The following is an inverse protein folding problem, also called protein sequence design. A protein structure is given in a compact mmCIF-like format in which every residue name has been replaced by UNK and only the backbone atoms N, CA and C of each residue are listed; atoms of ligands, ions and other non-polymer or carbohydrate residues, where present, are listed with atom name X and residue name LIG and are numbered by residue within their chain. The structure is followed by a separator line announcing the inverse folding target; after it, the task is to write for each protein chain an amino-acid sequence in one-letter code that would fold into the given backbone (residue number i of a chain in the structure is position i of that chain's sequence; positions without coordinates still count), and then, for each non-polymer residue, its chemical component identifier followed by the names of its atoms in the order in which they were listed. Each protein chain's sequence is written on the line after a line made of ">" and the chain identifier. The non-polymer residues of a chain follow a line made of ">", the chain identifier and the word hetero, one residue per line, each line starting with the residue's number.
data_IF_842325805167
#
_entry.id   IF_842325805167
#
_cell.length_a   1.000
_cell.length_b   1.000
_cell.length_c   1.000
_cell.angle_alpha   90.00
_cell.angle_beta   90.00
_cell.angle_gamma   90.00
#
_symmetry.space_group_name_H-M   'P 1'
#
loop_
_entity.id
_entity.type
_entity.pdbx_description
1 polymer ?
#
# COMPACT_ATOMS: atom_id res chain seq x y z
N UNK A 1 17.90 8.04 -3.45
CA UNK A 1 16.55 7.87 -3.07
C UNK A 1 15.87 6.33 -3.17
N UNK A 2 15.92 5.63 -2.68
CA UNK A 2 15.08 4.19 -2.30
C UNK A 2 13.91 4.19 -2.99
N UNK A 3 13.59 3.17 -3.23
CA UNK A 3 12.01 2.71 -4.43
C UNK A 3 11.78 1.15 -4.11
N UNK A 4 10.53 0.92 -3.45
CA UNK A 4 10.34 -0.11 -3.14
C UNK A 4 8.89 -0.17 -3.65
N UNK A 5 8.01 -1.68 -3.59
CA UNK A 5 6.95 -2.64 -4.41
C UNK A 5 5.78 -2.50 -3.08
N UNK A 6 4.60 -1.84 -3.30
CA UNK A 6 3.75 -2.21 -2.78
C UNK A 6 2.52 -3.04 -3.54
N UNK A 7 2.30 -4.12 -2.90
CA UNK A 7 1.49 -4.79 -3.75
C UNK A 7 0.16 -5.44 -2.87
N UNK A 8 -1.13 -5.45 -3.74
CA UNK A 8 -2.34 -6.09 -2.60
C UNK A 8 -2.83 -7.23 -3.28
N UNK A 9 -2.45 -8.25 -4.30
CA UNK A 9 -2.22 -9.46 -4.87
C UNK A 9 -4.00 -9.32 -5.50
N UNK A 10 -4.08 -8.34 -6.35
CA UNK A 10 -5.48 -7.13 -7.16
C UNK A 10 -5.24 -8.74 -8.10
N UNK A 11 -6.68 -9.46 -8.32
CA UNK A 11 -7.21 -10.34 -8.89
C UNK A 11 -7.75 -9.57 -10.29
N UNK A 12 -6.96 -9.82 -11.77
CA UNK A 12 -7.76 -8.99 -13.09
C UNK A 12 -9.18 -9.83 -13.23
N UNK A 13 -9.88 -9.08 -14.17
CA UNK A 13 -10.86 -9.80 -14.96
C UNK A 13 -10.80 -11.51 -14.88
N UNK A 14 -11.23 -12.54 -14.67
CA UNK A 14 -11.36 -13.58 -15.16
C UNK A 14 -10.46 -14.23 -14.29
N UNK A 15 -9.70 -14.06 -13.37
CA UNK A 15 -8.67 -14.70 -12.48
C UNK A 15 -9.64 -14.86 -11.73
N UNK A 16 -8.68 -16.18 -10.98
CA UNK A 16 -9.42 -16.67 -9.40
C UNK A 16 -7.81 -15.93 -8.55
N UNK A 17 -7.88 -16.59 -7.09
CA UNK A 17 -7.16 -15.95 -6.32
C UNK A 17 -5.64 -16.36 -6.18
N UNK A 18 -5.46 -17.73 -6.58
CA UNK A 18 -4.30 -18.28 -6.75
C UNK A 18 -3.65 -17.75 -8.27
N UNK A 19 -4.59 -17.17 -9.14
CA UNK A 19 -3.54 -16.92 -10.62
C UNK A 19 -3.37 -15.40 -9.96
N UNK A 20 -4.00 -14.56 -8.94
CA UNK A 20 -3.43 -13.33 -8.25
C UNK A 20 -2.41 -13.30 -7.79
N UNK A 21 -2.21 -14.76 -7.06
CA UNK A 21 -1.11 -14.89 -5.98
C UNK A 21 0.25 -15.22 -6.49
N UNK A 22 0.21 -16.19 -7.83
CA UNK A 22 1.09 -16.74 -8.72
C UNK A 22 1.52 -15.23 -9.77
N UNK A 23 0.66 -14.17 -9.84
CA UNK A 23 1.51 -12.89 -10.49
C UNK A 23 2.28 -11.97 -9.70
N UNK A 24 1.49 -11.84 -8.13
CA UNK A 24 2.30 -11.57 -7.28
C UNK A 24 3.89 -11.96 -6.75
N UNK A 25 4.16 -13.42 -7.24
CA UNK A 25 5.02 -14.10 -6.79
C UNK A 25 5.88 -13.60 -8.30
N UNK A 26 5.31 -13.85 -9.33
CA UNK A 26 6.27 -13.43 -10.56
C UNK A 26 6.96 -12.18 -10.31
N UNK A 27 6.41 -10.97 -10.26
CA UNK A 27 6.30 -9.91 -9.70
C UNK A 27 7.73 -9.67 -8.62
N UNK A 28 7.18 -10.11 -7.69
CA UNK A 28 8.42 -9.74 -6.68
C UNK A 28 9.48 -10.77 -7.17
N UNK A 29 9.93 -11.48 -7.72
CA UNK A 29 11.01 -12.29 -8.79
C UNK A 29 11.56 -10.66 -9.22
N UNK A 30 10.73 -10.44 -9.98
CA UNK A 30 11.23 -9.25 -11.09
C UNK A 30 12.15 -8.00 -10.16
N UNK A 31 11.17 -7.96 -9.24
CA UNK A 31 11.63 -6.57 -8.20
C UNK A 31 12.77 -7.04 -7.72
N UNK A 32 13.15 -8.00 -7.20
CA UNK A 32 14.46 -8.36 -6.83
C UNK A 32 15.44 -8.58 -7.75
N UNK A 33 15.48 -9.13 -9.13
CA UNK A 33 15.95 -8.64 -9.92
C UNK A 33 16.76 -7.33 -10.51
N UNK A 34 15.77 -6.38 -10.34
CA UNK A 34 15.62 -4.77 -10.52
C UNK A 34 16.36 -4.54 -9.72
N UNK A 35 16.60 -5.00 -8.32
CA UNK A 35 17.41 -4.62 -7.07
C UNK A 35 16.28 -3.55 -6.12
N UNK A 36 15.12 -3.65 -6.24
CA UNK A 36 14.16 -2.85 -5.35
C UNK A 36 14.42 -2.75 -4.10
N UNK A 37 14.42 -2.19 -3.08
CA UNK A 37 14.82 -1.66 -1.42
C UNK A 37 13.72 -3.17 -0.55
N UNK A 38 12.58 -3.36 -0.80
CA UNK A 38 11.51 -3.98 -0.30
C UNK A 38 10.55 -4.30 -1.28
N UNK A 39 9.68 -5.06 -1.09
CA UNK A 39 8.28 -5.71 -1.77
C UNK A 39 7.21 -6.30 -0.60
N UNK A 40 6.43 -5.15 -0.24
CA UNK A 40 5.65 -5.10 1.09
C UNK A 40 4.37 -5.51 0.57
N UNK A 41 3.63 -6.17 0.99
CA UNK A 41 2.11 -7.21 1.01
C UNK A 41 1.36 -6.79 1.76
N UNK A 42 0.29 -5.94 1.41
CA UNK A 42 -0.88 -5.26 2.08
C UNK A 42 -1.79 -6.73 2.87
N UNK A 43 -2.56 -6.22 3.75
CA UNK A 43 -3.69 -7.05 4.34
C UNK A 43 -4.74 -6.30 4.44
N UNK A 44 -6.20 -6.92 3.52
CA UNK A 44 -7.84 -6.56 3.30
C UNK A 44 -8.02 -7.88 3.46
N UNK A 45 -9.55 -7.75 4.12
CA UNK A 45 -10.03 -8.90 4.73
C UNK A 45 -11.72 -8.56 3.51
N UNK A 46 -12.31 -9.65 3.30
CA UNK A 46 -14.06 -9.73 2.98
C UNK A 46 -13.98 -8.88 1.58
N UNK A 47 -12.51 -8.71 0.58
CA UNK A 47 -12.79 -8.46 -0.49
C UNK A 47 -12.15 -9.21 -1.80
N UNK A 48 -13.15 -9.35 -2.46
CA UNK A 48 -13.35 -10.60 -3.83
C UNK A 48 -12.17 -9.94 -4.62
N UNK A 49 -12.16 -8.78 -4.64
CA UNK A 49 -11.28 -8.09 -5.42
C UNK A 49 -9.42 -8.51 -5.56
N UNK A 50 -9.24 -8.73 -3.92
CA UNK A 50 -7.95 -9.09 -4.13
C UNK A 50 -7.45 -10.49 -3.09
N UNK A 51 -5.94 -10.84 -3.21
CA UNK A 51 -5.72 -12.40 -2.58
C UNK A 51 -5.11 -12.09 -1.41
N UNK A 52 -5.13 -10.35 -0.62
CA UNK A 52 -4.09 -10.26 0.11
C UNK A 52 -4.51 -10.26 1.51
N UNK A 53 -5.05 -11.46 1.79
CA UNK A 53 -5.76 -11.64 3.45
C UNK A 53 -5.00 -11.94 4.49
N UNK A 54 -3.94 -13.52 3.97
CA UNK A 54 -3.35 -14.12 4.81
C UNK A 54 -2.39 -13.75 4.43
N UNK A 55 -1.59 -12.29 4.76
CA UNK A 55 -0.66 -11.93 4.69
C UNK A 55 0.68 -12.34 5.01
N UNK A 56 1.00 -13.07 5.96
CA UNK A 56 2.01 -13.49 6.45
C UNK A 56 2.09 -14.66 5.88
N UNK A 57 1.59 -15.49 5.16
CA UNK A 57 1.87 -16.45 4.51
C UNK A 57 1.98 -15.92 2.90
N UNK A 58 1.33 -14.88 2.65
CA UNK A 58 1.98 -14.47 1.03
C UNK A 58 3.31 -13.82 1.32
N UNK A 59 3.87 -13.62 2.32
CA UNK A 59 5.30 -13.34 3.10
C UNK A 59 6.27 -14.02 2.43
N UNK A 60 5.95 -15.70 3.39
CA UNK A 60 6.43 -16.82 3.47
C UNK A 60 6.66 -16.57 2.17
N UNK A 61 5.98 -17.20 1.41
CA UNK A 61 5.91 -17.54 0.13
C UNK A 61 6.45 -16.87 -1.17
N UNK A 62 6.72 -15.52 -0.50
CA UNK A 62 7.25 -14.57 -0.89
C UNK A 62 8.79 -14.61 -0.85
N UNK A 63 8.89 -14.37 0.32
CA UNK A 63 10.59 -15.04 1.00
C UNK A 63 10.97 -16.73 0.48
N UNK A 64 10.06 -17.49 0.08
CA UNK A 64 10.68 -18.55 -0.51
C UNK A 64 10.76 -18.50 -1.87
N UNK A 65 10.89 -17.43 -2.59
CA UNK A 65 10.68 -17.43 -4.34
C UNK A 65 11.80 -15.97 -4.52
N UNK A 66 12.51 -15.43 -3.84
CA UNK A 66 13.07 -14.11 -3.74
C UNK A 66 14.45 -14.37 -2.65
N UNK A 67 15.69 -13.59 -3.01
CA UNK A 67 16.98 -13.85 -2.73
C UNK A 67 17.41 -12.59 -1.76
N UNK A 68 17.19 -11.48 -2.39
CA UNK A 68 17.96 -10.39 -1.84
C UNK A 68 17.32 -9.46 -1.02
N UNK A 69 15.60 -9.11 -1.99
CA UNK A 69 15.05 -8.09 -1.82
C UNK A 69 14.01 -8.15 -0.15
N UNK A 70 14.21 -7.72 0.34
CA UNK A 70 13.19 -7.48 1.92
C UNK A 70 11.99 -7.61 1.80
N UNK A 71 10.83 -8.10 2.23
CA UNK A 71 9.58 -8.69 1.83
C UNK A 71 9.03 -8.50 3.39
N UNK A 72 8.23 -7.91 3.79
CA UNK A 72 7.13 -7.07 4.40
C UNK A 72 5.89 -6.71 4.32
N UNK A 73 5.24 -6.80 5.49
CA UNK A 73 4.10 -6.37 5.29
C UNK A 73 3.40 -4.57 5.39
N UNK A 74 2.97 -4.58 4.22
CA UNK A 74 1.95 -2.46 3.97
C UNK A 74 0.64 -2.77 4.23
N UNK A 75 0.10 -2.57 5.64
CA UNK A 75 0.72 -3.22 7.24
C UNK A 75 -0.09 -4.70 7.81
N UNK A 76 0.28 -5.16 8.38
CA UNK A 76 -0.09 -6.03 9.55
C UNK A 76 -1.72 -4.36 9.70
N UNK A 77 -3.00 -5.21 10.13
CA UNK A 77 -3.54 -4.11 10.77
C UNK A 77 -3.61 -4.76 12.05
N UNK A 78 -3.02 -4.18 12.91
CA UNK A 78 -2.55 -4.67 14.32
C UNK A 78 -3.81 -4.63 14.89
N UNK A 79 -4.99 -3.88 15.32
CA UNK A 79 -6.08 -4.08 16.18
C UNK A 79 -6.91 -5.01 15.35
N UNK A 80 -6.93 -5.94 14.16
CA UNK A 80 -7.22 -7.47 14.09
C UNK A 80 -6.82 -8.34 14.92
N UNK A 81 -5.72 -8.17 15.68
CA UNK A 81 -4.61 -9.59 15.60
C UNK A 81 -3.92 -9.06 17.53
N UNK A 82 -3.12 -10.26 17.75
CA UNK A 82 -3.09 -10.73 19.15
C UNK A 82 -1.30 -10.20 18.71
N UNK A 83 -0.89 -9.14 19.56
CA UNK A 83 0.65 -8.58 19.09
C UNK A 83 1.54 -9.62 19.84
N UNK A 84 1.24 -10.84 20.28
CA UNK A 84 2.02 -11.73 20.81
C UNK A 84 2.46 -12.86 19.95
N UNK A 85 0.91 -12.93 18.75
CA UNK A 85 0.72 -13.25 17.95
C UNK A 85 1.87 -13.48 16.43
N UNK A 86 1.56 -11.79 16.19
CA UNK A 86 2.40 -11.16 15.44
C UNK A 86 3.54 -11.27 15.58
N UNK A 87 4.14 -11.14 16.80
CA UNK A 87 5.66 -11.67 17.14
C UNK A 87 6.17 -13.06 17.13
N UNK A 88 5.10 -14.02 17.36
CA UNK A 88 5.60 -15.14 17.54
C UNK A 88 6.02 -15.48 15.46
N UNK A 89 5.00 -15.03 14.71
CA UNK A 89 4.74 -14.78 12.68
C UNK A 89 6.12 -14.42 12.85
N UNK A 90 6.26 -13.06 12.73
CA UNK A 90 7.12 -12.55 12.92
C UNK A 90 8.58 -12.56 12.85
N UNK A 91 8.52 -13.52 14.33
CA UNK A 91 9.99 -13.69 14.70
C UNK A 91 10.11 -15.57 13.91
N UNK A 92 9.23 -15.69 13.42
CA UNK A 92 9.51 -17.35 12.39
C UNK A 92 9.72 -16.71 11.21
N UNK A 93 9.42 -15.96 10.67
CA UNK A 93 9.88 -15.26 9.74
C UNK A 93 11.35 -15.05 9.56
N UNK A 94 11.63 -14.09 10.27
CA UNK A 94 13.15 -13.81 10.77
C UNK A 94 13.96 -14.23 10.66
N UNK A 95 13.66 -15.80 11.66
CA UNK A 95 14.37 -17.12 11.86
C UNK A 95 14.77 -17.99 10.75
N UNK A 96 13.99 -17.58 9.79
CA UNK A 96 14.16 -18.51 8.40
C UNK A 96 14.60 -17.40 7.29
N UNK A 97 14.55 -16.25 7.46
CA UNK A 97 15.01 -15.78 6.47
C UNK A 97 15.82 -14.28 7.20
N UNK A 98 16.84 -14.29 7.67
CA UNK A 98 17.18 -13.73 8.41
C UNK A 98 17.74 -11.67 7.63
N UNK A 99 17.67 -10.85 8.57
CA UNK A 99 17.77 -9.89 7.80
C UNK A 99 16.96 -8.89 6.37
N UNK A 100 16.02 -9.91 6.33
CA UNK A 100 14.98 -9.65 5.26
C UNK A 100 13.64 -9.84 5.47
N UNK A 101 13.36 -9.46 6.81
CA UNK A 101 11.60 -9.63 6.86
C UNK A 101 11.28 -7.98 7.53
N UNK A 102 10.35 -7.09 6.82
CA UNK A 102 9.66 -5.91 7.65
C UNK A 102 8.69 -6.41 7.96
N UNK A 103 7.84 -5.49 9.38
CA UNK A 103 7.03 -5.51 9.94
C UNK A 103 6.35 -3.88 10.19
N UNK A 104 5.47 -3.23 8.88
CA UNK A 104 4.30 -2.77 8.55
C UNK A 104 3.40 -2.78 9.27
N UNK A 105 2.82 -1.93 10.23
CA UNK A 105 2.00 -1.68 11.18
C UNK A 105 0.88 -0.61 10.64
N UNK A 106 -0.63 -1.22 10.69
CA UNK A 106 -1.53 -0.33 10.16
C UNK A 106 -2.43 0.28 11.66
N UNK A 107 -3.02 1.21 12.32
CA UNK A 107 -3.94 1.20 12.73
C UNK A 107 -5.55 1.31 12.47
N UNK A 108 -5.78 1.08 11.38
CA UNK A 108 -7.11 0.81 10.70
C UNK A 108 -7.32 -0.52 10.42
N UNK A 109 -8.61 -0.89 10.11
CA UNK A 109 -9.65 -2.46 10.94
C UNK A 109 -8.93 -3.24 9.17
N UNK A 110 -8.84 -2.58 7.84
CA UNK A 110 -8.10 -2.56 6.59
C UNK A 110 -9.77 -3.33 6.18
N UNK A 111 -10.99 -3.36 6.95
CA UNK A 111 -11.91 -4.23 6.41
C UNK A 111 -13.53 -3.75 6.87
N UNK A 112 -14.38 -3.98 6.68
CA UNK A 112 -15.82 -3.46 7.42
C UNK A 112 -16.22 -4.10 8.78
N UNK A 113 -16.90 -3.59 9.15
CA UNK A 113 -16.93 -3.70 10.67
C UNK A 113 -17.68 -5.30 11.04
N UNK A 114 -17.93 -5.63 10.43
CA UNK A 114 -18.82 -6.92 10.71
C UNK A 114 -17.74 -8.12 10.53
N UNK A 115 -16.71 -7.81 9.44
CA UNK A 115 -15.70 -8.69 9.20
C UNK A 115 -14.56 -8.70 10.73
N UNK A 116 -14.43 -7.32 10.79
CA UNK A 116 -13.88 -6.90 12.08
C UNK A 116 -13.91 -7.75 13.38
N UNK A 117 -15.65 -7.32 13.05
CA UNK A 117 -15.85 -8.57 14.60
C UNK A 117 -15.79 -9.88 14.62
N UNK A 118 -15.89 -10.36 13.31
CA UNK A 118 -15.31 -11.92 12.83
C UNK A 118 -13.93 -12.11 13.11
N UNK A 119 -12.75 -11.16 13.14
CA UNK A 119 -11.35 -11.52 13.25
C UNK A 119 -11.11 -11.46 14.82
N UNK A 120 -12.17 -10.05 15.25
CA UNK A 120 -11.58 -10.41 16.53
C UNK A 120 -12.19 -10.43 17.82
N UNK A 121 -13.45 -11.32 17.52
CA UNK A 121 -13.99 -12.18 18.91
C UNK A 121 -14.33 -11.67 19.90
N UNK A 122 -13.67 -10.75 20.21
CA UNK A 122 -13.68 -9.64 21.54
C UNK A 122 -13.38 -8.13 21.20
N UNK A 123 -14.97 -7.05 21.33
CA UNK A 123 -15.19 -5.87 20.95
C UNK A 123 -15.36 -4.80 22.01
N UNK A 124 -14.77 -5.46 22.90
CA UNK A 124 -15.31 -4.54 24.11
C UNK A 124 -13.75 -3.82 24.85
N UNK A 125 -12.28 -4.68 24.03
CA UNK A 125 -11.20 -4.07 24.61
C UNK A 125 -11.33 -2.42 24.03
N UNK A 126 -10.54 -1.66 24.98
CA UNK A 126 -10.15 -0.07 24.59
C UNK A 126 -9.26 -0.45 23.71
N UNK A 127 -9.07 0.31 22.35
CA UNK A 127 -7.93 -0.40 21.58
C UNK A 127 -6.71 1.13 21.56
N UNK A 128 -5.66 0.75 21.87
CA UNK A 128 -4.87 2.22 21.77
C UNK A 128 -3.68 1.09 20.98
N UNK A 129 -3.63 1.55 19.55
CA UNK A 129 -2.46 1.23 18.89
C UNK A 129 -1.48 1.47 19.39
N UNK A 130 -1.30 2.45 19.79
CA UNK A 130 0.82 3.04 20.61
C UNK A 130 0.98 1.81 21.61
N UNK A 131 0.06 1.36 22.60
CA UNK A 131 0.35 0.29 23.67
C UNK A 131 0.71 -0.55 22.73
N UNK A 132 -0.26 -1.17 21.58
CA UNK A 132 -0.41 -2.31 20.85
C UNK A 132 1.33 -2.82 20.41
N UNK A 133 1.84 -1.29 19.97
CA UNK A 133 2.90 -1.45 19.21
C UNK A 133 4.50 -1.31 20.03
N UNK A 134 4.01 -0.90 21.19
CA UNK A 134 4.92 -1.02 22.37
C UNK A 134 5.23 -2.19 22.93
N UNK A 135 3.89 -2.83 23.10
CA UNK A 135 3.83 -4.51 23.54
C UNK A 135 4.37 -5.17 22.51
N UNK A 136 4.28 -5.28 21.40
CA UNK A 136 5.02 -6.20 20.29
C UNK A 136 6.41 -5.68 20.37
N UNK A 137 7.01 -4.85 20.30
CA UNK A 137 8.33 -4.33 20.53
C UNK A 137 9.17 -4.98 21.51
N UNK A 138 8.11 -5.45 22.71
CA UNK A 138 8.84 -5.67 24.16
C UNK A 138 8.47 -7.08 24.02
N UNK A 139 7.62 -7.89 23.11
CA UNK A 139 8.31 -9.28 22.60
C UNK A 139 9.18 -9.41 22.28
N UNK A 140 9.45 -8.75 21.25
CA UNK A 140 10.82 -8.89 20.05
C UNK A 140 12.35 -8.80 20.68
N UNK A 141 11.88 -7.77 22.09
CA UNK A 141 13.37 -7.60 23.15
C UNK A 141 13.34 -8.23 24.22
N UNK A 142 12.82 -9.33 24.14
CA UNK A 142 12.13 -10.43 25.25
C UNK A 142 12.15 -9.54 26.43
N UNK A 143 11.43 -8.45 26.94
CA UNK A 143 11.05 -7.85 27.94
C UNK A 143 9.83 -7.93 28.65
N UNK A 144 8.53 -9.19 28.57
CA UNK A 144 7.35 -9.27 28.97
C UNK A 144 8.05 -10.74 29.45
N UNK A 145 6.56 -10.64 30.80
CA UNK A 145 6.92 -12.08 31.51
C UNK A 145 6.38 -13.21 30.17
N UNK A 146 5.54 -13.22 29.74
CA UNK A 146 5.51 -14.52 28.70
C UNK A 146 6.36 -14.30 27.59
N UNK A 147 6.65 -15.16 27.14
CA UNK A 147 8.24 -15.04 25.68
C UNK A 147 7.73 -15.65 24.87
N UNK A 148 7.68 -14.61 23.71
CA UNK A 148 7.15 -15.11 22.36
C UNK A 148 8.18 -15.32 21.51
N UNK A 149 8.20 -16.86 21.25
CA UNK A 149 9.68 -17.93 20.59
C UNK A 149 8.59 -18.29 19.30
N UNK A 150 9.82 -18.23 18.02
CA UNK A 150 11.18 -17.57 18.09
C UNK A 150 11.52 -16.14 18.54
N UNK A 151 10.76 -15.25 18.11
CA UNK A 151 10.85 -13.83 18.53
C UNK A 151 11.98 -13.16 19.44
N UNK A 152 11.79 -13.98 20.55
CA UNK A 152 12.14 -12.97 21.48
C UNK A 152 13.81 -12.59 21.31
N UNK A 153 14.48 -12.18 21.15
CA UNK A 153 15.53 -11.34 20.83
C UNK A 153 16.13 -11.19 19.59
N UNK A 154 15.33 -11.11 18.97
CA UNK A 154 15.31 -10.87 17.23
C UNK A 154 14.95 -9.13 16.94
N UNK A 155 15.63 -8.76 16.30
CA UNK A 155 15.49 -7.46 15.45
C UNK A 155 14.50 -7.70 14.25
N UNK A 156 13.64 -7.76 14.59
CA UNK A 156 12.22 -7.45 13.37
C UNK A 156 12.73 -5.99 12.86
N UNK A 157 12.23 -5.01 12.13
CA UNK A 157 12.09 -3.77 11.73
C UNK A 157 10.59 -3.14 11.74
N UNK A 158 10.13 -2.58 12.69
CA UNK A 158 8.82 -2.04 12.68
C UNK A 158 8.87 -0.72 11.74
N UNK A 159 7.86 -0.58 10.77
CA UNK A 159 7.23 0.81 10.25
C UNK A 159 6.04 1.03 10.68
N UNK A 160 5.56 2.76 11.30
CA UNK A 160 4.11 2.98 11.52
C UNK A 160 3.47 3.59 10.44
N UNK A 161 2.73 3.07 9.79
CA UNK A 161 1.69 3.05 8.66
C UNK A 161 0.27 4.03 9.15
N UNK A 162 0.16 4.94 8.16
CA UNK A 162 -0.89 5.62 8.18
C UNK A 162 -1.73 6.88 7.23
N UNK A 163 -2.67 7.20 6.95
CA UNK A 163 -3.16 8.00 5.77
C UNK A 163 -3.50 9.61 6.42
N UNK A 164 -3.28 9.76 8.02
CA UNK A 164 -4.09 10.69 8.90
C UNK A 164 -2.55 11.47 9.50
N UNK A 165 -2.55 12.27 10.15
CA UNK A 165 -1.99 12.94 10.89
C UNK A 165 -1.86 12.25 12.43
N UNK A 166 -2.20 11.41 13.15
CA UNK A 166 -2.48 10.39 14.05
C UNK A 166 -1.63 9.88 13.97
N UNK A 167 -1.50 8.82 12.95
CA UNK A 167 -0.01 8.18 13.06
C UNK A 167 1.48 8.68 12.59
N UNK A 168 1.38 10.10 12.09
CA UNK A 168 2.70 10.83 12.33
C UNK A 168 3.05 11.11 13.60
N UNK A 169 2.04 11.27 14.89
CA UNK A 169 2.17 11.42 15.82
C UNK A 169 2.63 10.02 16.89
N UNK A 170 2.08 9.31 16.37
CA UNK A 170 2.80 7.71 17.38
C UNK A 170 4.05 7.61 16.75
N UNK A 171 4.29 7.28 15.67
CA UNK A 171 5.69 7.41 14.78
C UNK A 171 6.71 8.01 15.22
N UNK A 172 6.70 9.33 15.19
CA UNK A 172 7.53 10.52 15.91
C UNK A 172 7.63 10.31 17.11
N UNK A 173 6.54 9.76 17.95
CA UNK A 173 6.99 10.15 19.62
C UNK A 173 8.08 8.56 19.65
N UNK A 174 7.64 7.42 19.15
CA UNK A 174 7.93 5.97 19.56
C UNK A 174 9.90 5.90 18.38
N UNK A 175 10.46 7.26 17.59
CA UNK A 175 11.05 7.01 16.92
C UNK A 175 11.19 6.07 15.90
N UNK A 176 10.38 5.49 15.57
CA UNK A 176 10.06 4.69 14.04
C UNK A 176 9.53 4.92 12.57
N UNK A 177 10.34 4.43 12.14
CA UNK A 177 10.04 5.08 10.62
C UNK A 177 8.69 5.06 10.04
N UNK A 178 8.42 6.14 9.46
CA UNK A 178 6.80 6.43 9.55
C UNK A 178 6.24 6.28 7.82
N UNK A 179 5.59 6.19 6.98
CA UNK A 179 4.88 5.29 6.12
C UNK A 179 3.47 5.85 5.73
N UNK A 180 3.54 7.37 5.02
CA UNK A 180 2.33 8.14 4.06
C UNK A 180 1.63 7.19 3.05
N UNK A 181 0.01 6.50 3.10
CA UNK A 181 -0.54 5.72 2.56
C UNK A 181 -1.31 6.47 1.36
N UNK A 182 -0.11 7.71 0.65
CA UNK A 182 -0.74 8.72 -0.33
C UNK A 182 -1.04 8.27 -2.05
N UNK A 183 -1.23 6.53 -1.91
CA UNK A 183 -1.30 6.42 -3.06
C UNK A 183 -3.14 6.13 -2.93
N UNK A 184 -3.74 6.32 -2.15
CA UNK A 184 -5.27 6.29 -1.86
C UNK A 184 -5.84 7.37 -1.37
N UNK A 185 -5.08 8.36 -0.15
CA UNK A 185 -5.64 9.10 0.64
C UNK A 185 -4.20 10.24 0.73
N UNK A 186 -4.09 10.87 0.06
CA UNK A 186 -3.44 12.23 -0.19
C UNK A 186 -3.47 13.10 -0.05
N UNK A 187 -4.53 13.35 0.79
CA UNK A 187 -4.92 14.91 1.30
C UNK A 187 -4.59 15.47 2.23
N UNK A 188 -3.86 14.56 3.72
CA UNK A 188 -3.23 14.63 4.51
C UNK A 188 -1.45 14.89 4.45
N UNK A 189 -1.15 13.97 3.64
CA UNK A 189 0.28 13.89 3.03
C UNK A 189 1.46 15.30 3.89
N UNK A 190 1.82 16.09 3.47
CA UNK A 190 2.29 17.29 3.66
C UNK A 190 2.23 17.71 4.81
N UNK A 191 0.69 18.06 5.61
CA UNK A 191 1.01 18.27 7.12
C UNK A 191 1.04 16.59 7.92
N UNK A 192 1.15 15.27 7.79
CA UNK A 192 1.43 14.55 8.14
C UNK A 192 3.19 14.12 8.39
N UNK A 193 3.36 14.63 7.56
CA UNK A 193 5.11 14.00 7.28
C UNK A 193 5.93 15.26 7.68
N UNK A 194 5.68 16.68 7.89
CA UNK A 194 5.94 17.92 8.69
C UNK A 194 5.51 17.96 9.97
N UNK A 195 4.58 16.83 10.69
CA UNK A 195 4.19 17.07 11.99
C UNK A 195 5.36 15.95 12.36
N UNK A 196 5.34 15.00 11.64
CA UNK A 196 6.31 13.24 12.03
C UNK A 196 7.77 14.14 12.10
N UNK A 197 8.78 14.78 10.95
CA UNK A 197 9.82 15.45 11.44
C UNK A 197 9.88 16.21 12.30
N UNK A 198 8.98 17.43 12.35
CA UNK A 198 8.89 18.22 13.51
C UNK A 198 9.33 17.64 15.05
N UNK A 199 8.13 16.52 14.96
CA UNK A 199 8.02 15.75 16.74
C UNK A 199 9.02 14.54 17.01
N UNK A 200 9.52 14.37 15.94
CA UNK A 200 10.50 12.82 15.81
C UNK A 200 11.37 12.96 16.94
N UNK A 201 11.27 12.33 17.67
CA UNK A 201 12.17 11.76 18.86
C UNK A 201 13.21 10.58 18.49
N UNK A 202 14.59 10.74 18.67
CA UNK A 202 15.43 9.72 18.64
C UNK A 202 15.14 8.53 18.91
N UNK A 203 15.51 7.68 18.52
CA UNK A 203 15.65 6.28 20.01
C UNK A 203 16.86 5.58 19.49
N UNK A 204 16.67 3.74 19.82
CA UNK A 204 17.60 2.48 19.48
C UNK A 204 17.64 2.35 17.83
N UNK A 205 16.48 2.78 17.46
CA UNK A 205 16.14 2.33 16.09
C UNK A 205 16.63 3.41 14.45
N UNK A 206 16.26 4.38 15.03
CA UNK A 206 16.66 5.84 14.59
C UNK A 206 16.78 6.68 14.98
N UNK A 207 18.00 7.13 14.66
CA UNK A 207 18.84 8.52 15.10
C UNK A 207 18.18 10.02 14.01
N UNK A 208 17.38 10.06 12.91
CA UNK A 208 16.68 10.91 12.56
C UNK A 208 15.57 10.20 11.50
N UNK A 209 14.86 11.17 11.30
CA UNK A 209 13.24 10.69 10.65
C UNK A 209 13.59 9.77 9.02
N UNK A 210 13.11 8.88 9.45
CA UNK A 210 12.79 8.32 8.19
C UNK A 210 11.23 8.42 7.17
N UNK A 211 11.44 8.95 6.00
CA UNK A 211 9.22 8.67 5.84
C UNK A 211 9.83 8.00 4.37
N UNK A 212 8.93 7.20 4.16
CA UNK A 212 7.93 6.43 3.46
C UNK A 212 6.98 6.24 2.58
N UNK A 213 6.70 7.02 0.97
CA UNK A 213 6.06 7.68 0.87
C UNK A 213 5.06 6.74 -0.64
N UNK A 214 3.73 6.03 -0.09
CA UNK A 214 3.05 5.48 -1.11
C UNK A 214 2.66 5.88 -2.15
N UNK A 215 2.87 5.88 -3.23
CA UNK A 215 2.72 6.71 -4.51
C UNK A 215 1.74 5.08 -5.66
N UNK A 216 1.31 5.93 -6.78
CA UNK A 216 0.96 4.83 -7.81
C UNK A 216 1.85 5.26 -9.01
N UNK A 217 1.92 4.52 -10.12
CA UNK A 217 3.01 4.61 -10.95
C UNK A 217 2.62 3.78 -12.35
N UNK A 218 2.66 4.43 -13.60
CA UNK A 218 1.91 3.76 -14.51
C UNK A 218 3.48 4.29 -16.06
N UNK A 219 4.42 3.68 -16.07
CA UNK A 219 5.25 4.06 -16.41
C UNK A 219 5.22 3.35 -18.04
N UNK A 220 5.77 3.98 -18.99
CA UNK A 220 5.38 3.63 -20.77
C UNK A 220 6.13 4.22 -21.73
N UNK A 221 6.58 3.61 -22.76
CA UNK A 221 7.34 4.25 -24.07
C UNK A 221 7.11 5.68 -23.98
N UNK A 222 5.13 5.70 -23.97
CA UNK A 222 5.19 7.47 -24.37
C UNK A 222 3.97 7.73 -23.55
N UNK A 223 3.43 9.02 -22.79
CA UNK A 223 2.40 9.85 -22.39
C UNK A 223 1.36 9.49 -22.69
N UNK A 224 0.86 9.17 -23.52
CA UNK A 224 -0.43 9.11 -24.33
C UNK A 224 -0.69 7.14 -23.85
N UNK A 225 0.02 6.07 -23.91
CA UNK A 225 -0.25 4.77 -23.74
C UNK A 225 0.06 4.39 -22.06
N UNK A 226 0.66 5.40 -21.24
CA UNK A 226 0.71 5.69 -19.87
C UNK A 226 -0.60 6.24 -19.88
N UNK A 227 -1.24 7.16 -20.30
CA UNK A 227 -2.75 7.47 -19.55
C UNK A 227 -3.62 6.55 -20.20
N UNK A 228 -3.50 6.01 -21.07
CA UNK A 228 -4.07 4.69 -21.84
C UNK A 228 -4.39 3.74 -20.99
N UNK A 229 -2.76 3.27 -19.99
CA UNK A 229 -2.52 1.80 -19.62
C UNK A 229 -3.26 2.54 -18.07
N UNK A 230 -3.58 3.73 -17.78
CA UNK A 230 -3.69 4.03 -16.41
C UNK A 230 -5.37 4.12 -16.31
N UNK A 231 -5.96 3.89 -16.81
CA UNK A 231 -7.56 3.92 -17.10
C UNK A 231 -7.78 2.75 -16.46
N UNK A 232 -6.75 1.62 -16.52
CA UNK A 232 -7.75 0.38 -15.17
C UNK A 232 -7.35 0.79 -13.33
N UNK A 233 -6.47 1.79 -13.13
CA UNK A 233 -6.48 2.46 -12.41
C UNK A 233 -7.55 3.27 -11.48
N UNK A 234 -8.31 4.19 -12.99
CA UNK A 234 -9.28 5.25 -12.69
C UNK A 234 -10.59 3.83 -12.38
N UNK A 235 -10.70 2.84 -12.93
CA UNK A 235 -11.85 2.31 -12.91
C UNK A 235 -11.14 1.20 -11.63
N UNK A 236 -10.55 0.96 -11.38
CA UNK A 236 -10.11 0.34 -10.00
C UNK A 236 -10.61 1.18 -8.54
N UNK A 237 -10.52 2.28 -8.57
CA UNK A 237 -10.98 3.34 -7.42
C UNK A 237 -12.57 3.65 -7.56
N UNK A 238 -12.72 3.76 -8.89
CA UNK A 238 -14.47 3.67 -9.07
C UNK A 238 -14.79 2.68 -8.88
N UNK A 239 -15.00 1.20 -8.61
CA UNK A 239 -15.22 0.43 -8.11
C UNK A 239 -15.26 0.54 -7.03
N UNK A 240 -13.93 0.53 -6.01
CA UNK A 240 -13.53 0.99 -4.39
C UNK A 240 -14.96 1.66 -4.14
N UNK A 241 -14.73 3.02 -4.38
CA UNK A 241 -15.76 3.75 -3.98
C UNK A 241 -17.62 3.47 -4.37
N UNK A 242 -17.60 3.03 -5.02
CA UNK A 242 -19.12 2.43 -5.83
C UNK A 242 -18.94 1.12 -4.54
N UNK A 243 -18.42 0.52 -3.88
CA UNK A 243 -18.81 -1.18 -3.52
C UNK A 243 -18.57 -1.86 -4.53
N UNK A 244 -18.16 -1.65 -6.08
CA UNK A 244 -18.20 -2.43 -6.58
C UNK A 244 -17.18 -3.58 -6.58
N UNK A 245 -17.31 -5.22 -6.17
CA UNK A 245 -16.39 -6.05 -5.97
C UNK A 245 -15.61 -6.34 -7.39
N UNK A 246 -15.66 -5.91 -8.38
CA UNK A 246 -15.07 -6.74 -9.55
C UNK A 246 -13.32 -6.33 -9.39
N UNK A 247 -12.55 -7.09 -9.89
CA UNK A 247 -11.20 -7.48 -10.31
C UNK A 247 -10.92 -5.65 -10.82
N UNK A 248 -9.45 -5.77 -11.54
CA UNK A 248 -8.71 -5.22 -12.38
C UNK A 248 -9.72 -5.35 -13.64
N UNK A 249 -9.76 -4.03 -14.07
CA UNK A 249 -10.47 -4.13 -16.18
C UNK A 249 -9.17 -4.00 -16.74
N UNK A 250 -9.60 -4.74 -17.63
CA UNK A 250 -9.08 -4.12 -19.20
C UNK A 250 -8.81 -2.35 -19.37
N UNK A 251 -7.72 -1.83 -19.73
CA UNK A 251 -7.57 -0.10 -20.11
C UNK A 251 -8.43 -0.09 -21.30
N UNK A 252 -9.22 1.16 -21.29
CA UNK A 252 -10.00 1.50 -21.83
C UNK A 252 -9.48 3.00 -23.12
N UNK A 253 -9.39 3.61 -23.86
CA UNK A 253 -8.78 4.11 -24.58
C UNK A 253 -8.78 5.60 -23.99
N UNK A 254 -9.70 5.74 -23.34
CA UNK A 254 -8.71 7.15 -22.06
C UNK A 254 -10.05 7.13 -20.84
N UNK A 255 -9.52 8.43 -20.24
CA UNK A 255 -10.28 8.49 -19.24
C UNK A 255 -12.05 8.96 -19.38
N UNK A 256 -12.26 9.73 -20.51
CA UNK A 256 -13.22 10.40 -21.21
C UNK A 256 -14.34 9.23 -21.49
N UNK A 257 -13.69 7.58 -21.76
CA UNK A 257 -14.38 6.87 -22.01
C UNK A 257 -14.25 5.85 -20.51
N UNK A 258 -13.89 6.14 -19.90
CA UNK A 258 -14.21 5.13 -17.90
C UNK A 258 -15.17 6.02 -17.91
N UNK A 259 -15.73 7.35 -17.29
CA UNK A 259 -16.86 8.07 -16.71
C UNK A 259 -17.82 8.11 -18.36
N UNK A 260 -18.07 7.89 -19.12
CA UNK A 260 -19.05 7.45 -20.61
C UNK A 260 -19.69 6.05 -20.31
N UNK A 261 -18.49 4.93 -19.71
CA UNK A 261 -18.74 3.46 -19.72
C UNK A 261 -19.80 3.44 -18.51
N UNK A 262 -19.25 4.39 -17.35
CA UNK A 262 -19.56 4.58 -15.87
C UNK A 262 -21.33 5.25 -16.33
N UNK A 263 -21.34 6.00 -16.50
CA UNK A 263 -22.65 7.26 -16.83
C UNK A 263 -23.23 5.72 -17.68
N UNK A 264 -23.14 4.94 -18.51
CA UNK A 264 -23.96 4.25 -19.21
C UNK A 264 -24.81 3.28 -18.43
N UNK A 265 -24.01 2.74 -17.89
CA UNK A 265 -24.36 1.66 -16.47
C UNK A 265 -25.00 1.91 -14.95
N UNK A 266 -24.89 3.07 -14.58
CA UNK A 266 -25.32 3.62 -13.40
C UNK A 266 -26.85 4.16 -13.90
N UNK A 267 -27.86 3.82 -12.90
CA UNK A 267 -28.75 3.98 -12.84
C UNK A 267 -29.03 5.15 -12.39
N UNK A 268 -30.04 6.49 -12.94
CA UNK A 268 -29.89 7.76 -12.61
C UNK A 268 -31.37 7.48 -11.31
N UNK A 269 -31.13 7.81 -10.38
CA UNK A 269 -32.44 8.09 -9.15
C UNK A 269 -33.92 8.96 -9.94
N UNK A 270 -34.62 8.12 -10.02
CA UNK A 270 -35.83 9.52 -10.38
C UNK A 270 -36.55 9.32 -8.77
N UNK A 271 -36.43 10.87 -8.14
CA UNK A 271 -37.31 11.22 -7.36
C UNK A 271 -38.73 11.82 -7.73
N UNK A 272 -39.79 11.36 -7.92
CA UNK A 272 -41.06 11.95 -8.37
C UNK A 272 -40.90 12.82 -10.00
N UNK A 273 -41.19 13.54 -9.96
CA UNK A 273 -40.95 14.51 -11.62
C UNK A 273 -39.51 15.25 -11.64
N UNK A 274 -38.24 14.93 -10.45
CA UNK A 274 -37.06 15.80 -10.29
C UNK A 274 -36.17 14.11 -11.27
N UNK A 275 -35.77 14.65 -12.13
CA UNK A 275 -34.54 13.81 -13.01
C UNK A 275 -33.37 14.55 -12.46
N UNK A 276 -32.27 14.23 -12.06
CA UNK A 276 -31.17 14.40 -12.07
C UNK A 276 -30.28 13.82 -13.13
N UNK A 277 -29.43 14.95 -13.76
CA UNK A 277 -28.76 14.76 -14.72
C UNK A 277 -27.98 13.91 -14.65
N UNK A 278 -27.43 13.04 -15.60
CA UNK A 278 -26.64 12.12 -15.29
C UNK A 278 -24.93 12.52 -14.84
N UNK A 279 -24.57 14.04 -15.10
CA UNK A 279 -23.38 14.47 -14.86
C UNK A 279 -23.13 14.90 -13.73
N UNK A 280 -24.47 15.90 -13.01
CA UNK A 280 -24.24 15.89 -11.59
C UNK A 280 -24.09 14.67 -10.69
N UNK A 281 -24.20 13.59 -11.21
CA UNK A 281 -24.22 12.19 -10.11
C UNK A 281 -22.50 11.63 -10.24
N UNK A 282 -22.63 11.92 -11.38
CA UNK A 282 -20.63 11.58 -11.70
C UNK A 282 -19.54 12.55 -11.34
N UNK A 283 -19.90 13.52 -11.26
CA UNK A 283 -18.99 14.51 -10.51
C UNK A 283 -18.43 14.03 -9.08
N UNK A 284 -19.27 13.87 -8.31
CA UNK A 284 -18.50 13.48 -7.16
C UNK A 284 -17.82 12.40 -7.30
N UNK A 285 -18.30 11.06 -7.40
CA UNK A 285 -17.62 10.09 -7.98
C UNK A 285 -16.12 10.11 -8.67
N UNK A 286 -16.29 11.32 -9.55
CA UNK A 286 -14.98 12.24 -10.36
C UNK A 286 -14.04 12.62 -9.78
N UNK A 287 -14.89 13.81 -8.93
CA UNK A 287 -14.24 14.34 -7.80
C UNK A 287 -13.22 13.40 -6.70
N UNK A 288 -13.61 12.26 -6.68
CA UNK A 288 -13.28 11.24 -5.33
C UNK A 288 -12.06 10.43 -5.81
N UNK A 289 -11.97 10.12 -7.03
CA UNK A 289 -11.13 9.11 -7.45
C UNK A 289 -9.89 10.17 -8.00
N UNK A 290 -10.17 11.55 -8.59
CA UNK A 290 -9.49 12.87 -8.81
C UNK A 290 -8.23 12.63 -7.42
N UNK A 291 -9.26 12.78 -6.10
CA UNK A 291 -8.27 12.85 -5.12
C UNK A 291 -7.31 11.68 -5.16
N UNK A 292 -7.96 10.52 -4.76
CA UNK A 292 -7.42 9.37 -4.53
C UNK A 292 -6.33 9.04 -5.63
N UNK A 293 -5.80 9.84 -6.95
CA UNK A 293 -5.35 9.53 -7.96
C UNK A 293 -4.31 10.59 -7.56
N UNK A 294 -4.29 11.60 -6.91
CA UNK A 294 -3.65 12.97 -6.92
C UNK A 294 -2.01 12.19 -6.88
N UNK A 295 -1.91 11.39 -6.26
CA UNK A 295 0.11 10.66 -5.91
C UNK A 295 0.02 10.06 -7.14
N UNK A 296 0.00 9.69 -8.30
CA UNK A 296 0.01 9.06 -9.37
C UNK A 296 1.47 9.29 -10.07
N UNK A 297 2.06 8.60 -10.82
CA UNK A 297 3.11 9.01 -11.63
C UNK A 297 2.44 8.50 -12.61
N UNK A 298 2.23 9.29 -13.76
CA UNK A 298 2.16 9.01 -14.84
C UNK A 298 2.42 9.14 -16.69
N UNK A 299 3.64 8.30 -17.20
CA UNK A 299 3.62 8.97 -18.26
C UNK A 299 4.88 8.03 -18.91
N UNK A 300 6.08 8.67 -19.40
CA UNK A 300 7.18 8.31 -20.33
C UNK A 300 8.43 8.96 -19.03
N UNK A 301 9.14 8.00 -18.90
CA UNK A 301 10.58 8.28 -18.18
C UNK A 301 10.96 9.64 -18.14
N UNK A 302 10.69 10.92 -18.95
CA UNK A 302 11.00 11.96 -18.57
C UNK A 302 10.03 12.65 -17.76
N UNK A 303 8.50 12.28 -18.36
CA UNK A 303 7.46 13.11 -17.43
C UNK A 303 7.21 12.69 -16.07
N UNK A 304 7.74 11.39 -15.83
CA UNK A 304 7.69 10.54 -14.90
C UNK A 304 9.15 10.84 -13.57
N UNK A 305 10.22 11.58 -14.04
CA UNK A 305 11.23 12.31 -13.55
C UNK A 305 10.93 13.57 -13.23
N UNK A 306 10.54 14.40 -13.73
CA UNK A 306 9.70 15.43 -12.91
C UNK A 306 8.72 15.30 -12.34
N UNK A 307 8.14 14.82 -12.39
CA UNK A 307 6.59 14.51 -11.46
C UNK A 307 7.48 14.04 -10.10
N UNK A 308 8.07 12.84 -10.26
CA UNK A 308 9.40 12.78 -8.88
C UNK A 308 10.33 14.01 -8.37
N UNK A 309 10.52 14.90 -9.21
CA UNK A 309 11.10 15.78 -8.38
C UNK A 309 10.60 16.96 -7.79
N UNK A 310 9.63 17.20 -8.46
CA UNK A 310 7.79 18.46 -8.60
C UNK A 310 7.81 17.74 -7.00
N UNK A 311 7.28 16.60 -6.82
CA UNK A 311 6.88 15.92 -4.99
C UNK A 311 8.12 15.70 -4.20
N UNK A 312 9.16 15.41 -4.48
CA UNK A 312 10.60 16.04 -3.43
C UNK A 312 11.04 17.41 -3.27
N UNK A 313 10.10 18.59 -4.32
CA UNK A 313 10.33 20.00 -3.60
C UNK A 313 9.44 20.48 -2.63
N UNK A 314 8.19 19.34 -2.48
CA UNK A 314 7.12 19.57 -2.15
C UNK A 314 6.90 19.26 -0.70
N UNK A 315 7.85 18.02 -0.73
CA UNK A 315 7.69 17.18 0.33
C UNK A 315 9.30 16.26 0.92
N UNK A 316 9.60 15.89 2.14
CA UNK A 316 10.65 15.51 2.25
C UNK A 316 10.72 14.18 2.72
N UNK A 317 11.18 13.32 1.83
CA UNK A 317 10.69 11.85 1.91
C UNK A 317 12.13 10.98 1.76
N UNK A 318 12.37 9.61 2.17
CA UNK A 318 13.61 8.99 1.72
C UNK A 318 13.66 7.96 0.61
N UNK A 319 12.39 7.69 0.59
CA UNK A 319 11.68 6.72 -0.24
C UNK A 319 10.62 6.58 -0.69
N UNK A 320 10.40 6.23 -1.95
CA UNK A 320 8.64 6.08 -2.78
C UNK A 320 8.77 4.34 -2.38
N UNK A 321 7.04 3.96 -2.39
CA UNK A 321 6.71 2.55 -2.01
C UNK A 321 5.71 2.73 -3.09
N UNK A 322 5.42 2.16 -4.17
CA UNK A 322 4.99 2.12 -5.47
C UNK A 322 3.69 0.95 -5.56
N UNK A 323 2.73 1.51 -5.43
CA UNK A 323 1.70 0.60 -6.29
C UNK A 323 1.21 0.56 -7.64
N UNK A 324 1.13 -0.16 -8.48
CA UNK A 324 0.93 0.08 -9.91
C UNK A 324 -0.56 -1.20 -10.36
N UNK A 325 -1.88 -0.45 -10.79
CA UNK A 325 -2.58 -0.73 -11.34
C UNK A 325 -3.01 -1.24 -12.57
N UNK A 326 -1.63 -1.44 -13.66
CA UNK A 326 -1.64 -2.01 -14.56
C UNK A 326 -2.12 -3.54 -14.93
N UNK A 327 -3.10 -3.84 -15.94
CA UNK A 327 -4.16 -4.74 -16.04
C UNK A 327 -2.91 -5.92 -16.60
N UNK A 328 -2.45 -5.40 -17.76
CA UNK A 328 -1.42 -6.93 -18.55
C UNK A 328 -0.17 -6.69 -17.70
N UNK A 329 -0.05 -8.09 -17.44
CA UNK A 329 1.53 -8.12 -16.30
C UNK A 329 2.57 -8.09 -17.31
N UNK A 330 2.54 -8.15 -18.35
CA UNK A 330 4.10 -7.91 -19.04
C UNK A 330 4.00 -6.33 -19.21
N UNK A 331 3.42 -5.49 -19.39
CA UNK A 331 3.23 -4.21 -19.35
C UNK A 331 3.65 -3.64 -18.15
N UNK A 332 3.05 -4.40 -17.00
CA UNK A 332 2.82 -3.65 -15.13
C UNK A 332 4.55 -4.21 -14.99
N UNK A 333 5.02 -5.21 -15.90
CA UNK A 333 6.63 -5.60 -15.04
C UNK A 333 7.91 -4.80 -15.98
N UNK A 334 7.30 -4.16 -17.02
CA UNK A 334 8.01 -3.41 -17.81
C UNK A 334 8.13 -1.75 -17.46
N UNK A 335 6.83 -1.79 -16.92
CA UNK A 335 6.41 -0.26 -16.22
C UNK A 335 7.22 0.13 -14.86
N UNK A 336 7.98 -1.10 -14.22
CA UNK A 336 8.60 -1.01 -12.92
C UNK A 336 10.41 -1.17 -13.64
N UNK A 337 10.18 -1.52 -14.86
CA UNK A 337 11.65 -1.75 -15.48
C UNK A 337 11.93 0.02 -15.23
N UNK A 338 11.25 0.49 -16.40
CA UNK A 338 11.51 1.88 -16.84
C UNK A 338 11.91 3.02 -15.55
N UNK A 339 10.80 2.82 -14.36
CA UNK A 339 10.34 3.30 -13.15
C UNK A 339 11.96 3.23 -12.85
N UNK A 340 12.30 1.68 -12.39
CA UNK A 340 13.65 1.85 -11.50
C UNK A 340 15.03 2.75 -12.60
N UNK A 341 15.01 2.09 -14.15
CA UNK A 341 15.97 3.17 -14.21
C UNK A 341 15.95 4.78 -14.24
N UNK A 342 14.87 5.10 -14.23
CA UNK A 342 14.31 6.91 -13.69
C UNK A 342 14.53 7.13 -12.26
N UNK A 343 14.50 6.08 -11.25
CA UNK A 343 15.17 6.24 -10.27
C UNK A 343 16.77 6.48 -9.96
N UNK A 344 17.62 5.53 -10.63
CA UNK A 344 18.79 5.33 -10.96
C UNK A 344 19.34 6.65 -11.30
N UNK A 345 18.69 6.97 -12.35
CA UNK A 345 19.15 8.67 -13.11
C UNK A 345 18.75 9.47 -12.18
N UNK A 346 17.81 9.65 -10.98
CA UNK A 346 17.90 10.98 -10.08
C UNK A 346 19.06 10.32 -9.41
N UNK A 347 19.61 9.29 -9.01
CA UNK A 347 20.62 8.96 -7.90
C UNK A 347 21.69 9.07 -8.41
N UNK A 348 21.87 9.49 -9.50
CA UNK A 348 23.21 9.89 -10.31
C UNK A 348 24.27 8.36 -10.64
#
# INVERSE_FOLDING_TARGET
>A
MKISILNLAPLRQGENFKDAIDAMIRLAKKADELGYERYWIAEHHNMKSVASSATQLLIQRTLDNTKNIRVGSGGVMLPNHSPYIVAEQYGTLETLYPDRVDLGLGRAPGTDYNTARAIRRNTNREMDFKKEVVELSEYFKDKRPVHAYPAAGLDVPLYILGSSTDSAYVAAELGLPYVFASHFAPAMMENAVAIYRHDFKPSEVLSEPYVILGANAVVANSDEEAKRLSTTQIQSFLNIITSNPQGMMPPVQSEEAVWKNYIATTKVPHFGPIAFEHDEIVDHEKSVVDQMTKISFIGNKETIKNQILDLKRRVEFDELMINSYIYDEQAQHYSYVLLKEVIDEING
#
